data_IF_398708374836
#
_entry.id   IF_398708374836
#
_cell.length_a   1.000
_cell.length_b   1.000
_cell.length_c   1.000
_cell.angle_alpha   90.00
_cell.angle_beta   90.00
_cell.angle_gamma   90.00
#
_symmetry.space_group_name_H-M   'P 1'
#
loop_
_entity.id
_entity.type
_entity.pdbx_description
1 polymer ?
#
# COMPACT_ATOMS: atom_id res chain seq x y z
N UNK A 1 -5.30 -24.24 7.92
CA UNK A 1 -5.96 -23.43 6.82
C UNK A 1 -5.39 -22.83 5.88
N UNK A 2 -5.66 -22.95 5.01
CA UNK A 2 -5.94 -22.65 3.27
C UNK A 2 -6.26 -21.25 3.57
N UNK A 3 -5.10 -19.83 3.29
CA UNK A 3 -5.14 -18.53 3.35
C UNK A 3 -6.04 -18.47 1.61
N UNK A 4 -7.10 -17.71 1.73
CA UNK A 4 -7.89 -17.38 -0.04
C UNK A 4 -7.07 -17.00 -0.68
N UNK A 5 -6.88 -17.18 -2.29
CA UNK A 5 -5.67 -16.81 -3.18
C UNK A 5 -5.87 -15.09 -2.62
N UNK A 6 -6.58 -14.54 -2.90
CA UNK A 6 -6.57 -13.39 -3.30
C UNK A 6 -6.22 -12.58 -1.86
N UNK A 7 -6.23 -12.82 -0.46
CA UNK A 7 -5.66 -12.47 0.52
C UNK A 7 -4.19 -12.71 0.25
N UNK A 8 -3.70 -13.63 -0.03
CA UNK A 8 -2.27 -14.15 -0.24
C UNK A 8 -1.86 -13.43 -1.53
N UNK A 9 -2.28 -13.15 -2.66
CA UNK A 9 -1.82 -11.60 -3.69
C UNK A 9 -1.97 -10.68 -2.88
N UNK A 10 -2.41 -9.88 -2.52
CA UNK A 10 -2.59 -8.20 -1.68
C UNK A 10 -1.20 -8.74 -0.69
N UNK A 11 -1.26 -9.45 -0.03
CA UNK A 11 0.20 -9.54 0.69
C UNK A 11 0.97 -9.45 -0.49
N UNK A 12 1.53 -9.83 -0.96
CA UNK A 12 2.46 -9.87 -2.60
C UNK A 12 2.75 -8.23 -2.58
N UNK A 13 1.60 -7.84 -2.83
CA UNK A 13 1.24 -6.54 -3.23
C UNK A 13 1.93 -5.61 -2.37
N UNK A 14 1.42 -5.60 -1.03
CA UNK A 14 1.45 -5.03 -0.17
C UNK A 14 3.25 -4.62 0.00
N UNK A 15 3.94 -6.20 0.69
CA UNK A 15 4.98 -6.44 0.26
C UNK A 15 6.02 -5.50 -0.53
N UNK A 16 5.74 -5.69 -1.79
CA UNK A 16 6.12 -5.00 -3.03
C UNK A 16 6.21 -3.46 -2.69
N UNK A 17 5.23 -3.08 -2.07
CA UNK A 17 5.03 -1.32 -2.42
C UNK A 17 5.84 -0.65 -0.66
N UNK A 18 5.90 -2.00 -0.13
CA UNK A 18 6.92 -1.59 1.25
C UNK A 18 8.01 -1.47 0.51
N UNK A 19 8.77 -2.55 -0.15
CA UNK A 19 10.02 -2.39 -0.54
C UNK A 19 10.39 -1.55 -1.42
N UNK A 20 9.24 -0.95 -2.70
CA UNK A 20 9.35 0.08 -3.35
C UNK A 20 9.48 1.32 -2.61
N UNK A 21 8.49 1.41 -1.37
CA UNK A 21 9.11 2.85 -0.40
C UNK A 21 9.92 3.05 0.55
N UNK A 22 10.68 1.33 0.86
CA UNK A 22 12.35 1.80 1.62
C UNK A 22 12.94 1.99 0.39
N UNK A 23 13.51 1.40 -0.97
CA UNK A 23 13.86 2.07 -1.92
C UNK A 23 13.62 3.50 -2.26
N UNK A 24 12.33 3.80 -2.09
CA UNK A 24 12.37 5.79 -2.39
C UNK A 24 12.91 6.27 -1.03
N UNK A 25 12.71 5.89 0.14
CA UNK A 25 13.62 6.12 1.27
C UNK A 25 14.97 6.40 1.63
N UNK A 26 15.30 5.47 1.02
CA UNK A 26 17.04 5.47 1.18
C UNK A 26 17.34 6.21 -0.16
N UNK A 27 17.12 5.99 -1.51
CA UNK A 27 17.63 6.60 -2.67
C UNK A 27 17.54 8.26 -2.03
N UNK A 28 16.10 8.54 -1.52
CA UNK A 28 15.80 9.91 -1.39
C UNK A 28 16.90 10.84 0.03
N UNK A 29 17.77 10.11 0.87
CA UNK A 29 18.46 10.06 1.83
C UNK A 29 19.79 9.53 1.19
N UNK A 30 19.98 8.38 0.71
CA UNK A 30 21.55 9.11 0.61
C UNK A 30 22.34 9.33 -0.58
N UNK A 31 20.97 9.83 -1.74
CA UNK A 31 21.39 10.82 -3.15
C UNK A 31 20.71 11.99 -3.15
N UNK A 32 20.25 12.18 -1.80
CA UNK A 32 20.23 13.80 -1.22
C UNK A 32 20.93 14.90 -2.46
N UNK A 33 21.77 15.31 -2.10
CA UNK A 33 22.81 16.24 -3.00
C UNK A 33 22.85 16.07 -4.53
N UNK A 34 22.42 14.69 -4.48
CA UNK A 34 22.56 14.90 -6.38
C UNK A 34 21.06 15.00 -6.78
N UNK A 35 19.92 14.53 -6.13
CA UNK A 35 18.25 14.97 -6.15
C UNK A 35 18.39 16.46 -6.18
N UNK A 36 18.65 17.47 -5.16
CA UNK A 36 18.60 18.46 -4.90
C UNK A 36 19.57 19.03 -6.02
N UNK A 37 20.82 18.79 -6.51
CA UNK A 37 21.73 19.35 -8.01
C UNK A 37 20.82 19.68 -8.80
N UNK A 38 20.36 18.43 -9.45
CA UNK A 38 19.55 18.11 -10.49
C UNK A 38 18.25 18.33 -10.55
N UNK A 39 17.53 19.40 -9.83
CA UNK A 39 16.28 19.60 -9.36
C UNK A 39 15.49 18.54 -9.18
N UNK A 40 15.07 17.54 -8.62
CA UNK A 40 14.08 16.81 -8.65
C UNK A 40 12.79 16.82 -8.68
N UNK A 41 11.77 17.15 -9.14
CA UNK A 41 10.62 18.19 -9.03
C UNK A 41 9.95 17.61 -7.58
N UNK A 42 10.40 16.55 -6.62
CA UNK A 42 9.68 16.58 -5.60
C UNK A 42 11.13 16.71 -4.75
N UNK A 43 10.90 17.31 -3.95
CA UNK A 43 11.97 17.73 -2.68
C UNK A 43 12.24 16.24 -2.37
N UNK A 44 13.66 15.67 -2.16
CA UNK A 44 14.03 14.61 -1.36
C UNK A 44 13.28 14.11 -0.26
N UNK A 45 13.43 15.34 0.59
CA UNK A 45 12.83 15.51 2.39
C UNK A 45 11.90 15.00 2.41
N UNK A 46 10.69 15.52 1.51
CA UNK A 46 9.24 15.28 1.52
C UNK A 46 9.17 13.68 0.82
N UNK A 47 9.67 13.65 -0.36
CA UNK A 47 9.86 12.22 -1.06
C UNK A 47 9.93 11.06 0.49
N UNK A 48 11.29 10.89 1.16
CA UNK A 48 11.51 10.46 1.84
C UNK A 48 10.67 10.05 3.35
N UNK A 49 10.20 11.74 3.66
CA UNK A 49 9.17 11.46 4.68
C UNK A 49 7.79 10.49 4.22
N UNK A 50 7.19 10.41 3.14
CA UNK A 50 5.76 10.58 2.42
C UNK A 50 6.42 8.43 2.43
N UNK A 51 7.79 8.44 1.69
CA UNK A 51 7.66 6.74 1.83
C UNK A 51 7.64 6.50 2.94
N UNK A 52 8.20 6.92 4.03
CA UNK A 52 8.08 6.37 5.32
C UNK A 52 6.98 5.90 5.99
N UNK A 53 5.97 6.90 5.31
CA UNK A 53 4.03 7.01 6.01
C UNK A 53 3.81 5.31 5.25
N UNK A 54 4.47 5.28 3.81
CA UNK A 54 4.24 4.32 3.39
C UNK A 54 4.46 2.60 3.56
N UNK A 55 5.91 2.78 4.14
CA UNK A 55 6.76 1.91 5.04
C UNK A 55 5.64 1.36 5.82
N UNK A 56 5.40 2.33 7.31
CA UNK A 56 5.04 2.18 8.43
C UNK A 56 3.70 1.67 8.13
N UNK A 57 2.81 2.42 7.17
CA UNK A 57 1.18 1.99 7.00
C UNK A 57 1.25 0.30 6.39
N UNK A 58 2.29 -0.20 5.48
CA UNK A 58 2.38 -0.93 5.26
C UNK A 58 2.48 -2.53 5.84
N UNK A 59 4.13 -2.24 6.88
CA UNK A 59 3.70 -3.03 7.70
C UNK A 59 2.78 -3.24 9.00
N UNK A 60 2.45 -2.08 9.05
CA UNK A 60 1.29 -2.73 10.32
C UNK A 60 -0.44 -3.25 9.42
N UNK A 61 -0.22 -2.98 8.13
CA UNK A 61 -1.02 -3.97 7.20
C UNK A 61 -0.87 -5.46 7.29
N UNK A 62 0.69 -5.22 7.31
CA UNK A 62 1.07 -6.73 6.87
C UNK A 62 1.18 -7.99 8.28
N UNK A 63 1.42 -6.78 9.70
CA UNK A 63 0.92 -7.49 10.45
C UNK A 63 -0.45 -8.13 11.08
N UNK A 64 -1.29 -7.19 10.49
CA UNK A 64 -3.20 -7.16 10.69
C UNK A 64 -3.40 -8.45 10.14
N UNK A 65 -2.67 -8.66 8.93
CA UNK A 65 -3.33 -9.89 7.89
C UNK A 65 -2.51 -11.02 8.60
N UNK A 66 -1.32 -10.54 8.91
CA UNK A 66 -0.70 -12.23 9.57
C UNK A 66 -1.77 -12.41 10.38
N UNK A 67 -2.22 -11.62 11.64
CA UNK A 67 -2.50 -11.61 12.90
C UNK A 67 -4.03 -12.18 12.38
N UNK A 68 -4.75 -12.28 11.76
CA UNK A 68 -6.41 -12.45 11.02
C UNK A 68 -6.92 -11.48 11.49
N UNK A 69 -7.14 -10.30 12.16
CA UNK A 69 -7.37 -9.22 12.82
C UNK A 69 -8.28 -8.44 12.12
N UNK A 70 -9.84 -8.41 12.41
CA UNK A 70 -10.84 -7.86 12.03
C UNK A 70 -10.28 -6.54 11.23
N UNK A 71 -9.38 -5.40 11.55
CA UNK A 71 -9.75 -4.00 11.69
C UNK A 71 -8.24 -3.99 10.06
N UNK A 72 -7.78 -5.35 9.75
CA UNK A 72 -6.90 -5.26 8.75
C UNK A 72 -7.32 -4.76 7.29
N UNK A 73 -8.75 -5.33 7.36
CA UNK A 73 -9.24 -5.68 5.76
C UNK A 73 -9.98 -4.16 5.95
N UNK A 74 -10.61 -3.06 7.11
CA UNK A 74 -10.53 -1.66 6.70
C UNK A 74 -9.67 -1.02 6.61
N UNK A 75 -8.43 -1.39 7.11
CA UNK A 75 -7.00 0.02 7.08
C UNK A 75 -6.73 -0.91 5.41
N UNK A 76 -6.11 -1.92 5.23
CA UNK A 76 -6.28 -2.55 3.44
C UNK A 76 -6.75 -1.58 2.60
N UNK A 77 -7.75 -1.59 2.71
CA UNK A 77 -9.38 -0.67 1.76
C UNK A 77 -8.93 0.52 1.68
N UNK A 78 -8.70 1.61 2.94
CA UNK A 78 -8.25 2.49 2.92
C UNK A 78 -7.06 3.37 2.64
N UNK A 79 -5.70 2.62 3.21
CA UNK A 79 -4.46 2.52 2.49
C UNK A 79 -4.55 2.44 1.03
N UNK A 80 -5.04 1.59 0.53
CA UNK A 80 -5.47 1.42 -0.98
C UNK A 80 -6.16 2.65 -1.57
N UNK A 81 -7.09 3.48 -1.13
CA UNK A 81 -7.44 4.62 -1.36
C UNK A 81 -6.69 5.50 -1.64
N UNK A 82 -6.34 5.83 -0.57
CA UNK A 82 -4.79 6.79 0.31
C UNK A 82 -3.77 6.74 -0.73
N UNK A 83 -3.28 5.89 -1.26
CA UNK A 83 -2.11 5.05 -1.68
C UNK A 83 -2.47 5.46 -2.92
N UNK A 84 -3.57 5.55 -4.11
CA UNK A 84 -4.32 5.96 -5.08
C UNK A 84 -4.10 7.44 -5.18
N UNK A 85 -5.32 7.79 -4.73
CA UNK A 85 -4.97 9.51 -4.21
C UNK A 85 -3.89 9.77 -4.51
N UNK A 86 -2.37 9.57 -3.35
CA UNK A 86 -0.96 9.97 -3.69
C UNK A 86 -0.31 9.62 -4.93
N UNK A 87 -0.59 8.78 -5.17
CA UNK A 87 0.31 8.17 -6.27
C UNK A 87 -0.07 9.22 -7.63
N UNK A 88 -2.13 9.59 -7.95
CA UNK A 88 -2.61 10.43 -8.64
C UNK A 88 -1.65 12.25 -8.45
N UNK A 89 -1.92 12.16 -7.27
CA UNK A 89 -1.36 13.90 -7.04
C UNK A 89 -0.18 13.74 -7.43
N UNK A 90 0.80 13.18 -7.07
CA UNK A 90 2.38 13.09 -7.31
C UNK A 90 2.54 12.93 -9.09
N UNK A 91 1.61 11.90 -9.49
CA UNK A 91 2.05 11.95 -11.28
C UNK A 91 1.48 13.35 -11.71
N UNK A 92 0.23 13.80 -11.18
CA UNK A 92 -0.10 15.61 -11.85
C UNK A 92 0.81 16.65 -11.64
N UNK A 93 1.15 16.03 -9.88
CA UNK A 93 1.92 17.59 -9.73
C UNK A 93 3.53 17.85 -9.92
N UNK A 94 4.37 16.18 -9.67
CA UNK A 94 5.80 16.63 -10.07
C UNK A 94 6.13 15.49 -11.33
N UNK A 95 5.24 15.20 -11.65
CA UNK A 95 5.81 14.24 -12.91
C UNK A 95 5.16 15.02 -14.72
N UNK A 96 6.33 15.16 -15.39
CA UNK A 96 5.94 15.97 -17.18
C UNK A 96 5.03 14.68 -17.61
N UNK A 97 4.28 15.69 -18.62
CA UNK A 97 3.46 14.89 -19.23
C UNK A 97 3.99 12.93 -19.93
N UNK A 98 3.97 12.31 -18.94
CA UNK A 98 4.19 10.59 -19.34
C UNK A 98 2.72 10.36 -20.16
N UNK A 99 3.20 9.67 -21.33
CA UNK A 99 1.96 9.20 -22.41
C UNK A 99 1.46 7.80 -21.88
N UNK A 100 2.11 7.48 -20.89
CA UNK A 100 1.48 6.18 -20.14
C UNK A 100 0.56 6.30 -19.13
N UNK A 101 -0.36 7.52 -19.70
CA UNK A 101 -1.80 7.42 -18.31
C UNK A 101 -2.40 6.63 -18.61
N UNK A 102 -3.31 5.97 -19.31
CA UNK A 102 -4.21 4.93 -19.81
C UNK A 102 -3.76 3.65 -19.53
N UNK A 103 -2.26 3.40 -19.26
CA UNK A 103 -1.82 2.17 -18.76
C UNK A 103 -1.62 1.99 -17.09
N UNK A 104 -1.59 3.30 -16.88
CA UNK A 104 -1.44 3.39 -15.14
C UNK A 104 -2.76 3.33 -14.39
N UNK A 105 -3.90 4.26 -15.09
CA UNK A 105 -5.40 4.18 -14.92
C UNK A 105 -5.40 2.39 -14.97
N UNK A 106 -5.29 1.80 -16.14
CA UNK A 106 -5.38 0.19 -16.13
C UNK A 106 -4.61 -0.98 -15.06
N UNK A 107 -3.55 -0.44 -14.85
CA UNK A 107 -2.99 -1.02 -14.11
C UNK A 107 -3.80 -0.36 -12.20
N UNK A 108 -3.73 0.65 -12.04
CA UNK A 108 -4.41 0.71 -10.18
C UNK A 108 -5.86 0.31 -10.54
N UNK A 109 -6.65 0.57 -11.73
CA UNK A 109 -8.07 -0.38 -11.21
C UNK A 109 -7.99 -1.81 -10.68
N UNK A 110 -6.77 -2.22 -11.70
CA UNK A 110 -7.01 -4.09 -12.18
C UNK A 110 -6.02 -4.48 -10.38
N UNK A 111 -5.58 -3.48 -10.14
CA UNK A 111 -4.69 -3.75 -8.84
C UNK A 111 -6.36 -3.42 -7.30
N UNK A 112 -7.10 -2.53 -7.37
CA UNK A 112 -7.83 -2.66 -6.61
C UNK A 112 -9.30 -4.07 -6.48
N UNK A 113 -9.10 -4.83 -7.60
CA UNK A 113 -9.46 -5.92 -8.17
C UNK A 113 -9.42 -6.41 -6.01
N UNK A 114 -8.18 -7.31 -6.43
CA UNK A 114 -7.58 -8.20 -5.68
C UNK A 114 -7.50 -7.97 -4.00
N UNK A 115 -7.64 -6.15 -4.09
CA UNK A 115 -7.80 -6.15 -2.99
C UNK A 115 -8.73 -5.55 -2.22
N UNK A 116 -10.29 -5.39 -3.10
CA UNK A 116 -11.52 -5.56 -2.80
C UNK A 116 -12.17 -7.25 -2.33
N UNK A 117 -11.69 -8.29 -2.71
CA UNK A 117 -11.55 -9.57 -2.96
C UNK A 117 -11.22 -9.89 -1.40
N UNK A 118 -9.92 -9.14 -1.31
CA UNK A 118 -8.95 -9.74 -0.08
C UNK A 118 -10.03 -9.31 0.96
N UNK A 119 -10.20 -7.98 1.06
CA UNK A 119 -11.19 -6.80 2.11
C UNK A 119 -12.00 -7.57 2.72
N UNK A 120 -12.77 -8.38 1.73
CA UNK A 120 -14.24 -9.14 1.76
C UNK A 120 -13.95 -10.36 2.83
N UNK A 121 -12.61 -10.92 2.19
CA UNK A 121 -12.55 -12.50 2.63
C UNK A 121 -11.66 -12.23 4.55
N UNK A 122 -11.05 -11.07 4.54
CA UNK A 122 -10.47 -11.22 5.97
C UNK A 122 -11.46 -10.62 6.48
N UNK A 123 -12.72 -9.68 6.61
CA UNK A 123 -13.76 -9.70 7.42
C UNK A 123 -14.43 -10.28 7.07
N UNK A 124 -14.94 -11.86 6.49
CA UNK A 124 -15.78 -12.63 6.58
C UNK A 124 -14.71 -13.73 7.56
N UNK A 125 -13.56 -13.89 7.73
CA UNK A 125 -12.91 -14.83 8.30
C UNK A 125 -12.79 -13.98 9.67
N UNK A 126 -12.80 -13.05 10.11
CA UNK A 126 -12.77 -12.15 11.11
C UNK A 126 -14.03 -12.27 11.92
N UNK A 127 -15.19 -12.27 11.35
CA UNK A 127 -16.09 -12.81 11.57
C UNK A 127 -17.19 -13.71 12.52
N UNK A 128 -16.38 -15.35 11.32
CA UNK A 128 -16.48 -16.50 11.42
C UNK A 128 -15.10 -17.08 12.80
N UNK A 129 -14.09 -16.42 13.20
CA UNK A 129 -13.41 -16.51 14.31
C UNK A 129 -14.35 -16.01 15.46
N UNK A 130 -14.90 -15.04 15.40
CA UNK A 130 -15.25 -14.44 16.77
C UNK A 130 -16.93 -15.27 16.85
N UNK A 131 -17.31 -15.61 16.14
CA UNK A 131 -18.54 -16.77 16.06
C UNK A 131 -17.77 -18.19 16.73
N UNK A 132 -16.91 -18.15 16.19
CA UNK A 132 -15.83 -19.41 17.00
C UNK A 132 -15.58 -19.71 18.38
N UNK A 133 -15.34 -18.73 18.68
CA UNK A 133 -14.88 -18.48 20.22
C UNK A 133 -15.27 -17.07 20.11
N UNK A 134 -16.84 -17.43 20.52
CA UNK A 134 -17.42 -16.08 21.39
C UNK A 134 -16.77 -16.19 22.69
N UNK A 135 -15.88 -14.63 23.60
CA UNK A 135 -15.38 -14.36 24.44
C UNK A 135 -16.11 -14.92 25.62
N UNK A 136 -15.85 -16.29 26.42
CA UNK A 136 -16.76 -16.44 27.44
C UNK A 136 -16.60 -15.01 28.31
N UNK A 137 -17.48 -14.56 28.33
CA UNK A 137 -17.75 -13.62 29.52
C UNK A 137 -17.95 -14.14 30.78
#
# INVERSE_FOLDING_TARGET
MKRPFPVTLTLWLVLITITWNILRVWTSIAWNNVLIKFSASLPPAISAFIGGIWVVTGLVICWGIWQGRVWAGKMLFGAAAGYTVWYWSERFFFHNQRSNTIFAVIVNLGLLIPIFFATKSLSREAHEREFENPKVE
#
